data_IF_255347986028
#
_entry.id   IF_255347986028
#
_cell.length_a   1.000
_cell.length_b   1.000
_cell.length_c   1.000
_cell.angle_alpha   90.00
_cell.angle_beta   90.00
_cell.angle_gamma   90.00
#
_symmetry.space_group_name_H-M   'P 1'
#
loop_
_entity.id
_entity.type
_entity.pdbx_description
1 polymer ?
#
# COMPACT_ATOMS: atom_id res chain seq x y z
N UNK A 1 -28.45 -33.47 -14.07
CA UNK A 1 -28.29 -32.57 -14.48
C UNK A 1 -28.76 -31.27 -13.71
N UNK A 2 -29.53 -31.19 -12.62
CA UNK A 2 -29.40 -30.54 -11.52
C UNK A 2 -28.38 -30.22 -11.02
N UNK A 3 -27.47 -31.49 -10.65
CA UNK A 3 -26.53 -31.28 -10.01
C UNK A 3 -25.16 -30.40 -10.42
N UNK A 4 -24.79 -30.65 -11.75
CA UNK A 4 -24.12 -29.48 -11.92
C UNK A 4 -24.33 -28.20 -12.19
N UNK A 5 -25.18 -27.80 -12.20
CA UNK A 5 -25.38 -26.34 -11.98
C UNK A 5 -25.54 -25.78 -10.64
N UNK A 6 -25.68 -26.20 -9.88
CA UNK A 6 -24.72 -26.37 -8.42
C UNK A 6 -23.78 -26.15 -7.99
N UNK A 7 -22.85 -27.15 -8.48
CA UNK A 7 -21.76 -26.80 -8.48
C UNK A 7 -20.45 -26.14 -9.47
N UNK A 8 -21.30 -25.46 -9.85
CA UNK A 8 -20.88 -24.48 -10.74
C UNK A 8 -20.66 -23.27 -10.15
N UNK A 9 -21.76 -22.90 -9.68
CA UNK A 9 -21.98 -21.62 -9.41
C UNK A 9 -21.37 -21.84 -7.83
N UNK A 10 -20.89 -22.85 -7.48
CA UNK A 10 -19.97 -22.61 -5.99
C UNK A 10 -18.01 -22.39 -6.23
N UNK A 11 -18.14 -22.64 -7.75
CA UNK A 11 -16.52 -22.59 -8.28
C UNK A 11 -16.58 -21.17 -8.66
N UNK A 12 -17.10 -20.63 -9.17
CA UNK A 12 -17.16 -19.22 -9.54
C UNK A 12 -16.74 -17.99 -8.58
N UNK A 13 -17.85 -17.47 -7.94
CA UNK A 13 -17.55 -16.46 -7.51
C UNK A 13 -16.50 -16.51 -6.53
N UNK A 14 -16.04 -16.81 -5.35
CA UNK A 14 -15.57 -15.89 -4.45
C UNK A 14 -14.30 -16.82 -4.17
N UNK A 15 -13.65 -17.25 -5.36
CA UNK A 15 -12.37 -18.01 -5.24
C UNK A 15 -11.12 -16.97 -5.27
N UNK A 16 -11.89 -16.19 -6.51
CA UNK A 16 -10.64 -15.51 -7.03
C UNK A 16 -10.36 -14.21 -6.83
N UNK A 17 -11.91 -13.34 -6.00
CA UNK A 17 -11.69 -11.88 -5.79
C UNK A 17 -11.15 -12.14 -4.21
N UNK A 18 -10.64 -13.24 -3.47
CA UNK A 18 -10.32 -13.71 -2.17
C UNK A 18 -9.19 -14.03 -2.12
N UNK A 19 -8.54 -13.87 -3.02
CA UNK A 19 -7.09 -14.33 -2.88
C UNK A 19 -6.10 -13.70 -2.76
N UNK A 20 -5.40 -13.38 -1.70
CA UNK A 20 -4.57 -12.23 -1.72
C UNK A 20 -2.90 -12.48 -2.43
N UNK A 21 -2.18 -12.07 -3.21
CA UNK A 21 -0.47 -12.45 -3.89
C UNK A 21 -0.09 -12.76 -2.71
N UNK A 22 1.62 -13.77 -3.23
CA UNK A 22 2.09 -14.10 -2.11
C UNK A 22 2.87 -12.45 -1.87
N UNK A 23 2.83 -11.57 -2.76
CA UNK A 23 3.75 -10.32 -2.60
C UNK A 23 3.06 -9.73 -1.58
N UNK A 24 1.78 -9.71 -1.67
CA UNK A 24 0.45 -9.12 -0.68
C UNK A 24 0.91 -9.39 0.99
N UNK A 25 1.13 -10.94 0.74
CA UNK A 25 0.79 -11.22 2.33
C UNK A 25 2.48 -10.94 2.78
N UNK A 26 3.40 -10.49 2.24
CA UNK A 26 4.52 -10.59 2.76
C UNK A 26 5.06 -9.18 2.86
N UNK A 27 4.44 -8.05 2.56
CA UNK A 27 4.17 -6.65 3.03
C UNK A 27 3.43 -6.19 3.97
N UNK A 28 4.41 -5.36 4.98
CA UNK A 28 3.72 -4.60 5.46
C UNK A 28 3.73 -3.12 5.66
N UNK A 29 2.70 -2.19 6.19
CA UNK A 29 3.22 -0.68 6.61
C UNK A 29 3.23 -1.25 7.50
N UNK A 30 5.11 -0.77 7.71
CA UNK A 30 6.01 -0.36 8.89
C UNK A 30 5.74 0.33 9.34
N UNK A 31 5.34 1.47 9.12
CA UNK A 31 5.43 2.57 9.53
C UNK A 31 4.51 4.02 8.89
N UNK A 32 4.18 4.98 9.84
CA UNK A 32 3.54 5.90 9.13
C UNK A 32 3.96 7.17 10.34
N UNK A 33 4.63 8.27 10.13
CA UNK A 33 4.75 9.34 10.57
C UNK A 33 4.71 10.29 10.18
N UNK A 34 4.40 11.33 11.19
CA UNK A 34 4.25 12.68 10.69
C UNK A 34 5.57 13.43 11.48
N UNK A 35 6.48 14.63 10.59
CA UNK A 35 7.55 15.29 11.43
C UNK A 35 7.27 16.73 10.96
N UNK A 36 8.66 17.08 11.16
CA UNK A 36 8.62 18.95 10.93
C UNK A 36 9.76 19.08 10.57
N UNK A 37 10.17 19.66 9.74
CA UNK A 37 11.93 20.32 9.29
C UNK A 37 11.43 21.75 9.04
N UNK A 38 11.77 22.97 10.28
CA UNK A 38 11.74 24.36 9.84
C UNK A 38 10.30 24.00 9.71
N UNK A 39 9.78 24.78 8.77
CA UNK A 39 8.66 25.18 8.37
C UNK A 39 7.49 24.52 7.28
N UNK A 40 8.67 23.61 7.28
CA UNK A 40 7.78 22.47 6.15
C UNK A 40 7.62 21.16 6.89
N UNK A 41 6.62 20.63 7.12
CA UNK A 41 6.24 19.23 7.48
C UNK A 41 6.23 18.14 6.81
N UNK A 42 6.01 17.07 7.10
CA UNK A 42 6.20 16.00 6.25
C UNK A 42 5.32 14.64 6.70
N UNK A 43 4.89 13.73 5.97
CA UNK A 43 4.46 12.76 6.60
C UNK A 43 5.37 11.64 5.34
N UNK A 44 5.63 10.16 6.73
CA UNK A 44 6.25 9.23 5.86
C UNK A 44 5.16 8.22 5.94
N UNK A 45 5.74 7.15 4.50
CA UNK A 45 4.49 6.00 4.39
C UNK A 45 5.91 5.29 3.80
N UNK A 46 6.08 3.93 4.75
CA UNK A 46 7.08 2.88 4.99
C UNK A 46 6.59 1.89 4.94
N UNK A 47 6.86 0.81 4.09
CA UNK A 47 6.53 -0.52 3.88
C UNK A 47 7.76 -1.10 4.02
N UNK A 48 7.46 -2.43 4.68
CA UNK A 48 8.55 -3.82 4.74
C UNK A 48 8.18 -4.79 4.01
N UNK A 49 9.55 -5.08 3.17
CA UNK A 49 9.45 -6.31 2.44
C UNK A 49 9.73 -7.54 3.49
N UNK A 50 8.85 -8.68 4.33
CA UNK A 50 8.80 -9.22 4.27
C UNK A 50 9.08 -11.11 3.17
N UNK A 51 9.31 -10.75 2.21
CA UNK A 51 9.40 -11.90 1.28
C UNK A 51 11.21 -12.12 0.93
N UNK A 52 10.97 -13.34 0.28
CA UNK A 52 13.04 -13.80 0.38
C UNK A 52 13.18 -13.11 -1.19
N UNK A 53 12.14 -12.38 -2.24
CA UNK A 53 12.78 -12.04 -3.57
C UNK A 53 12.20 -10.76 -3.17
N UNK A 54 12.37 -9.68 -4.35
CA UNK A 54 12.31 -8.61 -4.89
C UNK A 54 10.78 -8.47 -5.22
N UNK A 55 10.64 -6.94 -4.60
CA UNK A 55 9.56 -6.89 -4.99
C UNK A 55 8.67 -5.43 -5.64
N UNK A 56 8.17 -5.05 -6.61
CA UNK A 56 7.82 -3.44 -7.16
C UNK A 56 6.17 -3.03 -6.28
N UNK A 57 6.92 -2.19 -5.89
CA UNK A 57 5.25 -1.65 -4.70
C UNK A 57 5.38 -0.06 -5.20
N UNK A 58 3.88 -0.21 -6.06
CA UNK A 58 3.19 1.23 -5.81
C UNK A 58 2.91 1.64 -4.32
N UNK A 59 3.18 2.92 -3.74
CA UNK A 59 3.07 3.63 -2.69
C UNK A 59 2.16 4.28 -3.30
N UNK A 60 0.88 4.84 -2.30
CA UNK A 60 0.17 5.82 -2.43
C UNK A 60 -0.34 6.36 -1.08
N UNK A 61 -0.20 8.28 -0.89
CA UNK A 61 -0.48 8.90 0.00
C UNK A 61 -1.63 10.05 -0.48
N UNK A 62 -2.55 10.22 0.50
CA UNK A 62 -3.64 10.98 0.21
C UNK A 62 -3.82 12.13 2.04
N UNK A 63 -3.46 12.78 1.89
CA UNK A 63 -3.53 13.40 2.77
C UNK A 63 -4.62 15.02 2.95
N UNK A 64 -5.12 14.72 4.09
CA UNK A 64 -6.48 15.99 3.44
C UNK A 64 -5.90 16.92 4.81
N UNK A 65 -5.53 17.95 4.51
CA UNK A 65 -4.74 19.04 5.66
C UNK A 65 -5.75 20.21 5.34
N UNK A 66 -6.02 21.40 6.06
CA UNK A 66 -6.45 22.76 6.09
C UNK A 66 -6.50 23.41 4.98
N UNK A 67 -5.27 22.82 4.04
CA UNK A 67 -4.94 24.03 2.73
C UNK A 67 -5.32 22.96 1.16
N UNK A 68 -5.78 21.45 1.70
CA UNK A 68 -6.82 20.92 0.61
C UNK A 68 -6.03 19.96 0.74
N UNK A 69 -6.36 19.01 -0.72
CA UNK A 69 -5.73 17.36 -0.54
C UNK A 69 -4.17 17.63 -1.38
N UNK A 70 -4.12 16.02 -0.41
CA UNK A 70 -2.31 16.78 -0.99
C UNK A 70 -1.94 14.92 -1.72
N UNK A 71 -1.71 14.68 -2.59
CA UNK A 71 -1.51 13.11 -3.60
C UNK A 71 -0.07 13.16 -3.46
N UNK A 72 0.15 11.60 -3.26
CA UNK A 72 1.30 11.80 -3.93
C UNK A 72 1.79 10.14 -4.44
N UNK A 73 2.34 9.85 -4.97
CA UNK A 73 2.59 8.32 -5.08
C UNK A 73 3.94 7.89 -5.75
N UNK A 74 4.68 7.04 -5.87
CA UNK A 74 5.98 6.17 -5.98
C UNK A 74 5.52 4.98 -6.72
N UNK A 75 6.66 3.95 -7.55
CA UNK A 75 6.48 2.98 -7.82
C UNK A 75 8.48 2.67 -7.39
N UNK A 76 8.42 1.71 -6.07
CA UNK A 76 10.01 1.60 -5.88
C UNK A 76 10.49 0.32 -5.68
N UNK A 77 11.44 -0.31 -5.84
CA UNK A 77 11.75 -1.73 -5.97
C UNK A 77 12.38 -1.67 -4.10
N UNK A 78 11.74 -2.57 -3.59
CA UNK A 78 12.03 -3.49 -2.19
C UNK A 78 12.64 -4.54 -2.66
N UNK A 79 13.89 -4.17 -2.11
CA UNK A 79 14.89 -5.56 -1.81
C UNK A 79 14.10 -6.43 -0.76
N UNK A 80 14.69 -7.83 -0.96
CA UNK A 80 14.45 -8.82 0.48
C UNK A 80 14.72 -8.42 1.70
N UNK A 81 13.87 -8.55 2.63
CA UNK A 81 13.92 -8.04 3.98
C UNK A 81 14.51 -6.44 4.24
N UNK A 82 13.94 -5.61 3.34
CA UNK A 82 14.09 -4.16 3.31
C UNK A 82 13.14 -3.36 3.38
N UNK A 83 12.91 -2.00 3.37
CA UNK A 83 12.15 -1.47 2.90
C UNK A 83 12.21 -0.45 2.26
N UNK A 84 10.60 0.08 1.59
CA UNK A 84 10.85 1.65 0.92
C UNK A 84 9.54 2.41 1.18
N UNK A 85 10.12 3.75 0.81
CA UNK A 85 9.31 4.81 1.29
C UNK A 85 8.93 5.77 0.25
N UNK A 86 7.62 5.94 0.83
CA UNK A 86 7.47 7.67 0.05
C UNK A 86 7.05 8.62 1.03
N UNK A 87 7.84 9.84 0.53
CA UNK A 87 7.73 11.12 1.60
C UNK A 87 6.85 12.42 1.15
N UNK A 88 5.20 12.59 1.87
CA UNK A 88 5.15 13.91 1.06
C UNK A 88 5.40 14.66 2.02
N UNK A 89 5.79 15.84 1.48
CA UNK A 89 5.85 17.30 1.95
C UNK A 89 4.81 18.16 1.60
N UNK A 90 4.31 19.24 2.90
CA UNK A 90 3.39 19.83 3.09
C UNK A 90 3.39 21.10 3.81
N UNK A 91 2.94 21.93 3.48
CA UNK A 91 2.86 22.94 4.48
C UNK A 91 2.39 22.66 5.78
N UNK A 92 1.32 22.39 6.08
CA UNK A 92 1.07 22.14 7.49
C UNK A 92 0.68 20.72 7.71
N UNK A 93 0.83 20.73 8.71
CA UNK A 93 0.51 19.20 9.29
C UNK A 93 -1.27 18.85 9.27
N UNK A 94 -1.42 17.84 9.80
CA UNK A 94 -2.65 17.24 10.65
C UNK A 94 -3.51 17.22 9.67
N UNK A 95 -4.82 16.92 10.18
CA UNK A 95 -5.91 16.33 9.32
C UNK A 95 -5.80 14.74 8.84
N UNK A 96 -6.29 14.31 7.93
CA UNK A 96 -6.52 12.73 7.67
C UNK A 96 -5.86 12.30 6.74
N UNK A 97 -5.10 10.98 7.12
CA UNK A 97 -4.24 10.39 5.87
C UNK A 97 -4.87 9.32 5.74
N UNK A 98 -4.64 8.86 4.21
CA UNK A 98 -4.75 7.37 4.03
C UNK A 98 -3.71 7.03 3.53
N UNK A 99 -3.33 5.49 2.96
CA UNK A 99 -2.06 5.52 2.36
C UNK A 99 -2.49 3.85 1.93
N UNK A 100 -1.96 3.40 1.27
CA UNK A 100 -1.96 2.29 0.42
C UNK A 100 -1.29 1.84 -0.40
N UNK A 101 -0.57 0.23 -0.42
CA UNK A 101 0.44 -0.06 -0.90
C UNK A 101 0.07 -1.49 -1.75
N UNK A 102 0.29 -1.29 -3.17
CA UNK A 102 0.38 -2.45 -3.95
C UNK A 102 1.42 -3.27 -4.33
N UNK A 103 1.91 -4.15 -4.01
CA UNK A 103 3.30 -4.89 -4.56
C UNK A 103 3.03 -6.31 -5.59
N UNK A 104 3.83 -6.50 -6.07
CA UNK A 104 4.29 -7.60 -7.30
C UNK A 104 5.48 -8.09 -7.18
N UNK A 105 5.76 -9.72 -7.12
CA UNK A 105 6.88 -10.14 -7.53
C UNK A 105 7.67 -9.71 -8.70
N UNK A 106 9.20 -9.38 -8.66
CA UNK A 106 9.73 -9.06 -10.26
C UNK A 106 11.13 -10.06 -10.03
#
# INVERSE_FOLDING_TARGET
>A
MKYALAVLMLLLPGVACAQETLAERCTTDAASAYGSNGDREFFVFDVENTCDFRLSCELNIALLTAFGLNLDHKIVTIEPKSHGSLVLWVKSGGGMSTRRHSCKQI
#
